data_IF_850539272999
#
_entry.id   IF_850539272999
#
_cell.length_a   1.000
_cell.length_b   1.000
_cell.length_c   1.000
_cell.angle_alpha   90.00
_cell.angle_beta   90.00
_cell.angle_gamma   90.00
#
_symmetry.space_group_name_H-M   'P 1'
#
loop_
_entity.id
_entity.type
_entity.pdbx_description
1 polymer ?
#
# COMPACT_ATOMS: atom_id res chain seq x y z
N UNK A 1 21.93 -66.40 -49.48
CA UNK A 1 21.87 -65.81 -47.91
C UNK A 1 22.72 -65.59 -46.78
N UNK A 2 23.59 -64.31 -47.13
CA UNK A 2 24.56 -63.87 -46.50
C UNK A 2 23.99 -62.11 -46.14
N UNK A 3 23.74 -61.78 -47.08
CA UNK A 3 23.61 -60.39 -47.32
C UNK A 3 22.15 -59.62 -46.18
N UNK A 4 21.52 -60.88 -45.17
CA UNK A 4 20.72 -59.81 -44.19
C UNK A 4 21.21 -60.29 -42.51
N UNK A 5 22.00 -61.08 -42.64
CA UNK A 5 22.53 -60.96 -41.12
C UNK A 5 23.36 -59.71 -40.98
N UNK A 6 23.95 -59.17 -41.52
CA UNK A 6 25.43 -58.39 -40.98
C UNK A 6 24.10 -56.85 -40.53
N UNK A 7 23.13 -56.48 -41.32
CA UNK A 7 22.54 -55.02 -41.02
C UNK A 7 22.03 -55.07 -39.85
N UNK A 8 21.43 -56.44 -39.03
CA UNK A 8 20.51 -56.90 -37.94
C UNK A 8 21.60 -56.54 -37.00
N UNK A 9 23.03 -57.12 -37.30
CA UNK A 9 23.78 -56.92 -35.81
C UNK A 9 24.49 -55.32 -35.72
N UNK A 10 23.84 -54.40 -36.47
CA UNK A 10 24.53 -52.58 -36.93
C UNK A 10 23.44 -52.10 -35.97
N UNK A 11 22.48 -52.82 -35.47
CA UNK A 11 21.60 -51.59 -34.83
C UNK A 11 20.85 -51.89 -33.17
N UNK A 12 22.01 -52.76 -32.47
CA UNK A 12 21.76 -53.19 -31.25
C UNK A 12 23.41 -52.23 -30.65
N UNK A 13 23.19 -50.97 -29.60
CA UNK A 13 24.53 -51.24 -28.87
C UNK A 13 25.18 -49.82 -28.98
N UNK A 14 24.48 -47.87 -29.71
CA UNK A 14 24.71 -46.79 -28.44
C UNK A 14 23.50 -46.15 -28.28
N UNK A 15 22.60 -46.86 -27.64
CA UNK A 15 21.93 -46.52 -26.52
C UNK A 15 22.08 -46.77 -25.30
N UNK A 16 23.20 -45.88 -24.95
CA UNK A 16 24.43 -45.30 -23.16
C UNK A 16 22.94 -45.77 -22.25
N UNK A 17 23.07 -46.55 -21.38
CA UNK A 17 22.28 -47.36 -20.40
C UNK A 17 21.35 -46.27 -19.75
N UNK A 18 20.06 -46.25 -19.24
CA UNK A 18 18.78 -45.32 -19.00
C UNK A 18 19.78 -44.52 -17.86
N UNK A 19 20.67 -44.93 -17.02
CA UNK A 19 21.21 -44.76 -15.80
C UNK A 19 22.38 -43.96 -16.11
N UNK A 20 23.50 -43.71 -17.09
CA UNK A 20 24.00 -42.87 -18.07
C UNK A 20 23.92 -41.78 -18.69
N UNK A 21 22.27 -42.23 -19.25
CA UNK A 21 21.57 -41.26 -19.17
C UNK A 21 21.12 -40.30 -18.63
N UNK A 22 20.72 -40.28 -17.39
CA UNK A 22 20.69 -39.43 -16.63
C UNK A 22 21.41 -38.96 -15.57
N UNK A 23 22.63 -39.23 -15.86
CA UNK A 23 23.70 -38.73 -15.30
C UNK A 23 24.42 -37.69 -16.09
N UNK A 24 24.49 -37.64 -17.18
CA UNK A 24 24.58 -36.71 -18.23
C UNK A 24 23.67 -35.80 -18.21
N UNK A 25 22.09 -35.66 -18.34
CA UNK A 25 21.17 -34.73 -18.08
C UNK A 25 21.43 -34.17 -16.77
N UNK A 26 21.77 -35.16 -15.58
CA UNK A 26 21.69 -34.08 -14.45
C UNK A 26 23.06 -32.73 -14.41
N UNK A 27 24.03 -33.46 -14.67
CA UNK A 27 25.50 -32.54 -14.92
C UNK A 27 24.63 -31.55 -15.88
N UNK A 28 24.07 -31.65 -17.12
CA UNK A 28 23.57 -30.43 -17.63
C UNK A 28 22.79 -29.60 -17.61
N UNK A 29 21.96 -30.25 -16.32
CA UNK A 29 21.23 -29.21 -15.17
C UNK A 29 19.81 -29.67 -16.09
N UNK A 30 19.65 -30.61 -16.92
CA UNK A 30 18.47 -30.56 -17.56
C UNK A 30 17.53 -32.31 -16.15
N UNK A 31 17.28 -31.57 -15.44
CA UNK A 31 16.97 -32.50 -14.28
C UNK A 31 15.32 -33.10 -14.51
N UNK A 32 14.54 -32.17 -15.07
CA UNK A 32 13.26 -33.46 -15.60
C UNK A 32 13.69 -34.47 -16.88
N UNK A 33 14.52 -34.39 -17.09
CA UNK A 33 14.93 -35.80 -18.46
C UNK A 33 16.12 -36.29 -17.33
N UNK A 34 16.81 -35.97 -16.53
CA UNK A 34 17.41 -36.33 -15.65
C UNK A 34 16.46 -37.34 -14.85
N UNK A 35 15.68 -37.05 -14.39
CA UNK A 35 14.29 -37.87 -13.77
C UNK A 35 13.52 -39.12 -14.35
N UNK A 36 13.17 -38.64 -15.25
CA UNK A 36 12.33 -39.25 -16.49
C UNK A 36 13.72 -40.62 -16.87
N UNK A 37 15.29 -40.50 -17.61
CA UNK A 37 15.87 -41.35 -17.38
C UNK A 37 16.22 -42.56 -16.58
N UNK A 38 16.29 -42.08 -15.05
CA UNK A 38 16.58 -42.28 -14.10
C UNK A 38 15.35 -43.60 -13.83
N UNK A 39 14.06 -42.91 -14.01
CA UNK A 39 13.03 -43.82 -13.60
C UNK A 39 12.40 -44.64 -14.40
N UNK A 40 13.21 -44.27 -16.03
CA UNK A 40 13.04 -45.64 -16.57
C UNK A 40 13.95 -46.46 -16.16
N UNK A 41 15.17 -46.23 -15.96
CA UNK A 41 16.35 -47.38 -15.10
C UNK A 41 15.70 -47.74 -14.25
N UNK A 42 14.40 -47.33 -13.21
CA UNK A 42 14.58 -47.88 -12.02
C UNK A 42 13.80 -49.76 -12.09
N UNK A 43 13.68 -49.90 -12.99
CA UNK A 43 13.19 -51.44 -13.08
C UNK A 43 14.21 -52.19 -14.05
N UNK A 44 15.12 -51.95 -14.16
CA UNK A 44 16.34 -52.72 -14.43
C UNK A 44 17.44 -52.23 -13.74
N UNK A 45 17.65 -51.54 -12.60
CA UNK A 45 18.65 -51.15 -12.02
C UNK A 45 18.87 -52.46 -11.02
N UNK A 46 20.32 -52.51 -10.57
CA UNK A 46 20.63 -54.04 -9.29
C UNK A 46 20.53 -52.84 -8.20
N UNK A 47 20.48 -51.56 -7.91
CA UNK A 47 20.50 -50.95 -6.98
C UNK A 47 19.19 -49.82 -6.85
N UNK A 48 17.81 -49.88 -6.48
CA UNK A 48 16.54 -49.05 -6.75
C UNK A 48 16.91 -48.22 -5.52
N UNK A 49 17.55 -48.24 -4.70
CA UNK A 49 17.87 -47.14 -3.54
C UNK A 49 18.58 -46.14 -4.11
N UNK A 50 19.73 -46.92 -5.04
CA UNK A 50 20.30 -45.58 -5.65
C UNK A 50 19.69 -44.61 -6.65
N UNK A 51 19.09 -45.30 -7.22
CA UNK A 51 18.17 -44.51 -8.21
C UNK A 51 16.81 -43.52 -7.16
N UNK A 52 16.06 -43.98 -6.60
CA UNK A 52 15.29 -42.75 -5.75
C UNK A 52 16.44 -42.23 -5.12
N UNK A 53 16.93 -42.73 -4.85
CA UNK A 53 18.35 -41.41 -4.50
C UNK A 53 18.72 -40.20 -5.14
N UNK A 54 18.66 -40.68 -6.41
CA UNK A 54 19.31 -39.54 -7.66
C UNK A 54 18.14 -38.93 -8.20
N UNK A 55 17.33 -39.44 -7.90
CA UNK A 55 15.47 -38.77 -8.42
C UNK A 55 15.07 -37.68 -7.14
N UNK A 56 15.52 -38.55 -6.17
CA UNK A 56 15.48 -37.28 -5.19
C UNK A 56 16.07 -35.89 -5.48
N UNK A 57 17.56 -36.60 -5.24
CA UNK A 57 18.32 -34.97 -5.65
C UNK A 57 17.90 -34.28 -7.00
N UNK A 58 17.79 -34.95 -8.03
CA UNK A 58 17.09 -33.99 -8.98
C UNK A 58 16.00 -33.21 -9.21
N UNK A 59 14.91 -33.90 -8.33
CA UNK A 59 13.53 -33.12 -7.87
C UNK A 59 14.22 -32.25 -6.66
N UNK A 60 15.38 -31.71 -5.95
CA UNK A 60 15.69 -31.10 -5.00
C UNK A 60 16.15 -29.90 -5.77
N UNK A 61 17.23 -30.04 -7.09
CA UNK A 61 17.80 -29.40 -7.68
C UNK A 61 16.41 -28.44 -8.62
N UNK A 62 15.69 -29.31 -9.31
CA UNK A 62 14.87 -28.84 -10.41
C UNK A 62 13.92 -27.91 -9.69
N UNK A 63 13.80 -28.07 -8.08
CA UNK A 63 12.77 -26.92 -8.01
C UNK A 63 14.22 -25.63 -7.22
N UNK A 64 14.96 -26.12 -6.65
CA UNK A 64 15.98 -24.69 -6.72
C UNK A 64 16.60 -24.18 -7.73
N UNK A 65 16.62 -24.36 -9.35
CA UNK A 65 16.83 -23.72 -10.24
C UNK A 65 15.39 -23.28 -10.59
N UNK A 66 14.56 -23.51 -10.21
CA UNK A 66 13.21 -22.82 -10.74
C UNK A 66 12.55 -21.52 -9.66
N UNK A 67 13.28 -22.04 -8.05
CA UNK A 67 12.55 -20.51 -7.25
C UNK A 67 13.73 -19.52 -7.16
N UNK A 68 15.32 -19.75 -8.11
CA UNK A 68 16.67 -18.70 -8.08
C UNK A 68 15.50 -17.97 -9.52
N UNK A 69 15.14 -18.83 -10.53
CA UNK A 69 14.37 -17.98 -11.50
C UNK A 69 13.34 -16.86 -11.40
N UNK A 70 12.24 -17.52 -10.27
CA UNK A 70 11.33 -16.87 -9.08
C UNK A 70 11.88 -15.39 -9.27
N UNK A 71 12.87 -15.97 -8.16
CA UNK A 71 13.74 -14.90 -7.60
C UNK A 71 14.44 -13.71 -8.71
N UNK A 72 14.83 -14.04 -9.26
CA UNK A 72 15.66 -13.53 -10.73
C UNK A 72 14.68 -12.77 -11.36
N UNK A 73 13.14 -13.09 -12.13
CA UNK A 73 12.33 -12.04 -12.39
C UNK A 73 11.29 -11.81 -11.26
N UNK A 74 11.82 -11.49 -10.31
CA UNK A 74 10.17 -10.96 -9.35
C UNK A 74 9.27 -11.07 -9.06
N UNK A 75 9.57 -12.56 -9.39
CA UNK A 75 7.67 -13.22 -9.05
C UNK A 75 7.75 -13.74 -7.42
N UNK A 76 8.09 -13.17 -6.51
CA UNK A 76 8.60 -13.19 -5.02
C UNK A 76 7.43 -14.43 -4.56
N UNK A 77 6.36 -13.86 -4.94
CA UNK A 77 4.85 -14.98 -4.51
C UNK A 77 5.39 -16.09 -4.76
N UNK A 78 5.65 -16.91 -5.98
CA UNK A 78 5.93 -17.87 -6.65
C UNK A 78 6.92 -18.16 -6.02
N UNK A 79 8.07 -17.48 -5.97
CA UNK A 79 9.59 -17.51 -4.71
C UNK A 79 9.04 -18.20 -3.58
N UNK A 80 8.52 -17.85 -2.81
CA UNK A 80 7.96 -17.98 -1.75
C UNK A 80 7.37 -19.32 -1.32
N UNK A 81 6.43 -19.78 -2.05
CA UNK A 81 5.72 -20.99 -2.42
C UNK A 81 6.74 -22.30 -2.52
N UNK A 82 7.72 -22.03 -3.68
CA UNK A 82 8.72 -22.77 -3.91
C UNK A 82 9.43 -23.05 -2.89
N UNK A 83 9.71 -21.60 -1.87
CA UNK A 83 11.02 -21.94 -0.94
C UNK A 83 10.17 -22.73 0.27
N UNK A 84 8.99 -22.63 0.53
CA UNK A 84 8.08 -23.36 1.68
C UNK A 84 8.10 -24.67 1.41
N UNK A 85 8.06 -24.81 -0.03
CA UNK A 85 8.12 -27.07 -0.67
C UNK A 85 9.28 -27.55 -0.26
N UNK A 86 10.91 -26.25 -0.64
CA UNK A 86 11.91 -27.19 -0.21
C UNK A 86 12.27 -27.21 1.27
N UNK A 87 11.80 -25.77 2.12
CA UNK A 87 12.10 -26.00 3.83
C UNK A 87 11.34 -27.18 4.42
N UNK A 88 9.93 -27.82 4.00
CA UNK A 88 9.90 -28.34 4.56
C UNK A 88 10.48 -29.98 4.83
N UNK A 89 11.22 -30.03 3.85
CA UNK A 89 12.12 -31.39 3.52
C UNK A 89 13.98 -30.99 3.50
N UNK A 90 14.07 -29.48 3.42
CA UNK A 90 15.79 -29.30 3.10
C UNK A 90 15.66 -28.25 4.13
N UNK A 91 15.11 -27.85 5.09
CA UNK A 91 15.03 -26.47 6.09
C UNK A 91 16.34 -26.22 6.61
N UNK A 92 17.88 -27.56 6.59
CA UNK A 92 19.22 -27.03 6.79
C UNK A 92 20.14 -27.09 5.50
N UNK A 93 19.43 -27.01 4.22
CA UNK A 93 20.81 -27.26 2.89
C UNK A 93 21.03 -25.59 2.77
N UNK A 94 22.20 -25.55 2.47
CA UNK A 94 22.82 -24.11 2.21
C UNK A 94 22.43 -23.36 1.26
N UNK A 95 21.82 -24.24 -0.15
CA UNK A 95 21.05 -23.89 -0.78
C UNK A 95 19.74 -23.11 -0.72
N UNK A 96 18.93 -23.83 0.35
CA UNK A 96 17.91 -23.34 0.43
C UNK A 96 17.90 -22.01 1.72
N UNK A 97 18.80 -21.67 2.43
CA UNK A 97 19.11 -20.92 3.05
C UNK A 97 19.74 -19.73 1.99
N UNK A 98 20.39 -20.06 1.41
CA UNK A 98 20.83 -18.92 0.15
C UNK A 98 19.52 -18.27 -0.12
N UNK A 99 18.27 -19.08 -0.92
CA UNK A 99 17.46 -18.87 -1.30
C UNK A 99 16.53 -18.15 -0.38
N UNK A 100 16.52 -18.44 0.59
CA UNK A 100 15.70 -17.28 1.43
C UNK A 100 16.33 -15.93 1.87
N UNK A 101 17.15 -15.89 2.19
CA UNK A 101 18.05 -14.87 1.49
C UNK A 101 17.97 -13.94 0.25
N UNK A 102 18.14 -14.36 -0.18
CA UNK A 102 18.11 -13.88 -1.48
C UNK A 102 16.62 -13.25 -1.69
N UNK A 103 15.31 -14.37 -1.52
CA UNK A 103 13.70 -13.78 -1.63
C UNK A 103 13.38 -12.83 -0.54
N UNK A 104 13.77 -12.83 0.59
CA UNK A 104 13.74 -12.10 1.28
C UNK A 104 14.20 -10.38 1.13
N UNK A 105 15.64 -10.34 0.56
CA UNK A 105 16.21 -9.45 0.18
C UNK A 105 15.16 -8.55 -1.29
N UNK A 106 14.36 -9.37 -2.05
CA UNK A 106 13.87 -9.08 -3.17
C UNK A 106 12.52 -8.47 -2.32
N UNK A 107 11.94 -9.45 -1.40
CA UNK A 107 11.06 -8.78 -1.14
C UNK A 107 11.16 -7.21 -0.16
N UNK A 108 11.78 -7.27 0.44
CA UNK A 108 12.58 -5.90 1.31
C UNK A 108 12.70 -4.79 0.16
N UNK A 109 12.96 -5.53 -0.81
CA UNK A 109 13.24 -3.80 -2.02
C UNK A 109 12.31 -3.51 -2.62
N UNK A 110 11.19 -4.49 -2.54
CA UNK A 110 9.75 -3.82 -3.24
C UNK A 110 8.77 -3.65 -2.10
N UNK A 111 8.95 -3.06 -0.77
CA UNK A 111 8.55 -2.66 -0.11
C UNK A 111 9.05 -1.54 0.40
N UNK A 112 10.62 -1.17 -0.05
CA UNK A 112 11.71 -0.40 0.40
C UNK A 112 11.17 0.61 -0.58
N UNK A 113 11.12 0.25 -2.28
CA UNK A 113 10.65 0.96 -3.14
C UNK A 113 9.10 1.59 -2.95
N UNK A 114 7.97 1.10 -2.69
CA UNK A 114 6.64 1.69 -2.33
C UNK A 114 6.64 2.43 -0.94
N UNK A 115 7.85 1.88 0.05
CA UNK A 115 7.80 3.37 0.77
C UNK A 115 8.63 4.48 0.83
N UNK A 116 9.37 4.44 -0.62
CA UNK A 116 9.81 5.35 -1.13
C UNK A 116 8.77 6.40 -1.71
N UNK A 117 8.67 5.65 -2.84
CA UNK A 117 7.24 6.42 -3.77
C UNK A 117 6.26 6.74 -3.04
N UNK A 118 5.79 6.15 -1.82
CA UNK A 118 4.80 6.91 -0.51
C UNK A 118 5.86 8.19 -0.10
N UNK A 119 6.97 8.38 0.05
CA UNK A 119 7.48 9.45 1.16
C UNK A 119 7.32 10.78 0.04
N UNK A 120 7.84 10.25 -1.39
CA UNK A 120 7.98 11.60 -2.44
C UNK A 120 6.29 11.86 -2.61
N UNK A 121 5.31 10.87 -2.74
CA UNK A 121 3.99 11.09 -2.35
C UNK A 121 3.49 12.54 -1.23
N UNK A 122 4.54 12.55 -0.57
CA UNK A 122 4.65 13.74 0.63
C UNK A 122 3.21 12.67 2.02
N UNK A 123 3.16 11.25 1.79
CA UNK A 123 2.62 10.15 2.41
C UNK A 123 3.29 9.36 3.46
N UNK A 124 3.87 10.10 4.73
CA UNK A 124 4.74 9.73 5.65
C UNK A 124 4.14 8.75 6.24
N UNK A 125 3.25 8.91 6.85
CA UNK A 125 2.43 7.53 7.51
C UNK A 125 2.77 6.42 7.16
N UNK A 126 2.14 6.73 5.63
CA UNK A 126 1.98 5.29 5.00
C UNK A 126 3.34 4.68 4.77
N UNK A 127 4.52 5.43 4.23
CA UNK A 127 5.90 5.28 3.88
C UNK A 127 6.25 4.60 5.30
N UNK A 128 6.18 5.24 6.36
CA UNK A 128 6.45 4.54 7.70
C UNK A 128 6.05 2.63 7.92
N UNK A 129 4.91 2.20 6.92
CA UNK A 129 4.34 1.05 7.38
C UNK A 129 4.96 0.27 6.14
N UNK A 130 5.66 0.83 5.40
CA UNK A 130 6.35 0.16 4.32
C UNK A 130 7.78 -0.39 5.11
N UNK A 131 8.46 0.66 5.04
CA UNK A 131 9.88 1.08 5.75
C UNK A 131 9.92 -0.34 7.02
N UNK A 132 8.40 -0.31 7.59
CA UNK A 132 8.53 -1.37 8.57
C UNK A 132 8.36 -3.01 8.17
N UNK A 133 7.60 -2.80 7.28
CA UNK A 133 7.33 -4.50 6.17
C UNK A 133 8.98 -4.74 5.85
N UNK A 134 9.67 -3.76 5.01
CA UNK A 134 10.75 -3.98 4.56
C UNK A 134 12.08 -4.69 5.58
N UNK A 135 11.93 -3.74 7.07
CA UNK A 135 12.72 -4.50 7.60
C UNK A 135 12.54 -5.72 8.26
N UNK A 136 11.46 -6.03 8.33
CA UNK A 136 10.67 -7.49 8.82
C UNK A 136 10.77 -8.27 8.07
N UNK A 137 11.47 -8.40 6.36
CA UNK A 137 12.23 -9.21 5.97
C UNK A 137 13.61 -9.28 5.43
N UNK A 138 14.41 -7.93 6.07
CA UNK A 138 15.56 -7.88 6.36
C UNK A 138 15.72 -6.62 7.36
N UNK A 139 16.28 -7.03 8.71
CA UNK A 139 16.65 -6.52 9.97
C UNK A 139 17.63 -5.48 9.27
N UNK A 140 18.64 -5.68 9.13
CA UNK A 140 19.61 -4.63 8.40
C UNK A 140 19.62 -4.51 7.22
N UNK A 141 18.51 -3.51 6.77
CA UNK A 141 17.94 -2.68 5.83
C UNK A 141 18.90 -1.49 5.83
N UNK A 142 19.77 -0.78 5.61
CA UNK A 142 20.36 0.67 5.51
C UNK A 142 19.24 1.52 4.90
N UNK A 143 18.90 1.51 3.84
CA UNK A 143 17.68 2.20 3.23
C UNK A 143 16.48 2.31 4.15
N UNK A 144 15.77 0.93 4.13
CA UNK A 144 14.48 1.37 4.54
C UNK A 144 14.75 2.05 6.21
N UNK A 145 15.67 1.70 6.99
CA UNK A 145 16.11 2.18 8.37
C UNK A 145 16.23 3.61 8.23
N UNK A 146 16.82 4.52 7.24
CA UNK A 146 17.24 5.57 7.25
C UNK A 146 15.68 6.33 6.79
N UNK A 147 15.07 5.69 5.66
CA UNK A 147 13.53 5.92 4.94
C UNK A 147 12.51 5.98 5.84
N UNK A 148 12.62 4.92 6.52
CA UNK A 148 11.66 4.90 8.21
C UNK A 148 11.98 6.23 9.11
N UNK A 149 13.55 6.55 9.52
CA UNK A 149 13.56 7.97 9.97
C UNK A 149 13.07 9.21 9.55
N UNK A 150 13.23 8.74 8.16
CA UNK A 150 13.05 10.43 7.65
C UNK A 150 11.52 10.52 7.42
N UNK A 151 10.62 9.71 7.31
CA UNK A 151 9.25 9.63 7.27
C UNK A 151 8.70 9.94 9.06
N UNK A 152 9.19 9.42 10.09
CA UNK A 152 9.03 9.24 11.26
C UNK A 152 9.36 10.77 11.64
N UNK A 153 10.05 11.35 11.20
CA UNK A 153 10.70 12.89 11.51
C UNK A 153 9.79 13.93 10.86
N UNK A 154 8.98 13.57 9.71
CA UNK A 154 8.41 14.38 9.01
C UNK A 154 6.57 14.63 9.63
N UNK A 155 6.59 13.29 10.03
CA UNK A 155 5.35 13.07 10.94
C UNK A 155 5.29 14.28 12.19
N UNK A 156 6.17 13.72 12.97
CA UNK A 156 6.60 14.44 14.16
C UNK A 156 6.39 15.82 13.62
N UNK A 157 6.87 16.26 13.09
CA UNK A 157 7.46 17.93 12.57
C UNK A 157 5.90 17.92 12.05
N UNK A 158 5.21 17.77 11.41
CA UNK A 158 3.68 18.20 11.03
C UNK A 158 2.65 18.17 12.30
N UNK A 159 3.20 17.21 13.09
CA UNK A 159 1.81 17.23 14.69
C UNK A 159 2.58 18.11 15.12
N UNK A 160 3.74 18.63 15.36
CA UNK A 160 4.23 19.66 16.27
C UNK A 160 3.76 21.33 15.72
N UNK A 161 3.81 21.12 14.28
CA UNK A 161 2.96 22.24 13.70
C UNK A 161 1.76 22.79 13.73
N UNK A 162 0.69 21.32 13.97
CA UNK A 162 -0.46 21.05 14.26
C UNK A 162 -0.91 21.77 15.66
N UNK A 163 0.40 21.28 16.73
CA UNK A 163 -0.01 21.68 17.65
C UNK A 163 0.40 23.26 18.11
N UNK A 164 1.43 23.90 16.98
CA UNK A 164 1.74 25.36 17.25
C UNK A 164 0.40 26.12 16.76
N UNK A 165 -0.09 25.42 16.04
CA UNK A 165 -1.41 26.13 15.64
C UNK A 165 -2.89 26.00 16.20
N UNK A 166 -2.83 24.87 17.01
CA UNK A 166 -4.03 24.79 18.21
C UNK A 166 -3.45 25.87 18.78
N UNK A 167 -2.07 26.02 19.39
CA UNK A 167 -2.03 27.23 20.50
C UNK A 167 -1.87 28.52 19.99
N UNK A 168 -2.12 28.98 18.76
CA UNK A 168 -2.12 30.01 17.81
C UNK A 168 -3.52 30.72 18.19
N UNK A 169 -4.47 29.07 17.46
CA UNK A 169 -5.99 29.56 17.22
C UNK A 169 -6.25 29.78 19.16
N UNK A 170 -6.03 28.89 20.10
CA UNK A 170 -6.13 29.91 21.65
C UNK A 170 -5.68 31.26 21.99
N UNK A 171 -4.69 31.34 21.42
CA UNK A 171 -3.90 32.79 21.56
C UNK A 171 -5.05 34.14 20.93
N UNK A 172 -5.34 33.38 19.88
CA UNK A 172 -6.62 34.51 19.06
C UNK A 172 -8.02 34.58 19.79
N UNK A 173 -8.38 33.41 20.31
CA UNK A 173 -9.83 33.52 20.88
C UNK A 173 -9.30 34.53 22.35
N UNK A 174 -8.24 34.45 22.84
CA UNK A 174 -8.33 34.93 24.58
C UNK A 174 -8.60 36.17 23.85
N UNK A 175 -7.57 37.01 22.39
CA UNK A 175 -7.52 38.04 22.07
C UNK A 175 -9.04 38.85 21.48
N UNK A 176 -10.14 37.43 21.31
CA UNK A 176 -11.80 38.18 20.86
C UNK A 176 -11.63 37.72 19.60
N UNK A 177 -10.41 37.28 18.68
CA UNK A 177 -10.38 37.40 17.15
C UNK A 177 -10.82 36.12 16.77
N UNK A 178 -12.16 35.65 17.28
CA UNK A 178 -12.68 34.71 16.55
C UNK A 178 -12.40 34.25 14.92
N UNK A 179 -12.47 35.04 13.49
CA UNK A 179 -12.33 34.50 12.89
C UNK A 179 -10.65 33.83 12.41
N UNK A 180 -9.73 34.37 13.03
CA UNK A 180 -8.22 34.11 12.98
C UNK A 180 -8.90 32.93 14.18
N UNK A 181 -8.93 32.29 15.05
CA UNK A 181 -9.11 31.31 16.01
C UNK A 181 -9.43 30.46 15.39
N UNK A 182 -10.57 30.70 13.90
CA UNK A 182 -11.12 29.80 13.67
C UNK A 182 -10.25 28.97 12.52
N UNK A 183 -9.60 29.91 11.68
CA UNK A 183 -8.43 29.52 10.65
C UNK A 183 -7.87 28.68 11.02
N UNK A 184 -7.05 29.06 12.07
CA UNK A 184 -5.82 28.44 13.26
C UNK A 184 -6.27 26.65 13.77
N UNK A 185 -7.26 26.72 14.36
CA UNK A 185 -8.20 25.34 14.80
C UNK A 185 -8.71 24.57 13.12
N UNK A 186 -9.07 24.79 12.07
CA UNK A 186 -8.96 24.43 10.81
C UNK A 186 -7.77 23.81 10.35
N UNK A 187 -6.87 24.44 10.89
CA UNK A 187 -5.50 24.28 9.80
C UNK A 187 -4.64 23.10 10.84
N UNK A 188 -5.19 23.25 12.24
CA UNK A 188 -4.64 22.07 13.03
C UNK A 188 -5.22 21.00 13.13
N UNK A 189 -6.49 20.84 13.10
CA UNK A 189 -7.46 19.57 12.50
C UNK A 189 -7.57 18.54 11.09
N UNK A 190 -6.89 19.74 10.15
CA UNK A 190 -6.47 18.95 8.81
C UNK A 190 -5.38 18.12 8.94
N UNK A 191 -4.34 18.73 9.76
CA UNK A 191 -2.97 18.25 10.51
C UNK A 191 -3.27 16.97 11.23
N UNK A 192 -3.88 17.23 12.78
CA UNK A 192 -3.70 16.34 13.67
C UNK A 192 -5.39 15.55 13.53
N UNK A 193 -6.37 15.78 12.67
CA UNK A 193 -7.38 15.08 12.78
C UNK A 193 -8.84 14.97 13.31
N UNK A 194 -9.59 15.20 13.17
CA UNK A 194 -10.57 14.99 13.45
C UNK A 194 -11.28 14.92 15.12
N UNK A 195 -10.23 13.74 15.48
CA UNK A 195 -10.94 13.60 16.67
C UNK A 195 -9.78 14.66 17.40
N UNK A 196 -9.13 15.56 17.34
CA UNK A 196 -8.30 16.37 18.02
C UNK A 196 -9.02 16.99 18.89
N UNK A 197 -8.20 17.81 19.42
CA UNK A 197 -8.97 18.72 21.08
C UNK A 197 -9.29 20.05 19.69
N UNK A 198 -8.36 20.60 18.56
CA UNK A 198 -8.57 21.60 17.84
C UNK A 198 -9.83 21.45 16.96
N UNK A 199 -10.24 20.48 16.74
CA UNK A 199 -11.84 19.96 16.14
C UNK A 199 -12.71 20.18 16.48
N UNK A 200 -12.99 19.67 17.52
CA UNK A 200 -13.69 20.05 19.26
C UNK A 200 -14.22 21.54 18.87
N UNK A 201 -12.99 22.27 18.85
CA UNK A 201 -13.39 23.65 19.99
C UNK A 201 -13.35 24.71 17.89
N UNK A 202 -13.10 24.02 16.99
CA UNK A 202 -13.14 24.37 15.51
C UNK A 202 -15.07 24.10 15.37
N UNK A 203 -15.77 23.09 16.08
CA UNK A 203 -16.90 22.95 16.05
C UNK A 203 -17.92 23.75 16.53
N UNK A 204 -17.25 23.96 18.03
CA UNK A 204 -17.99 24.88 18.67
C UNK A 204 -17.85 25.95 18.77
N UNK A 205 -16.75 26.91 18.02
CA UNK A 205 -16.29 27.83 17.31
C UNK A 205 -17.00 28.02 16.08
N UNK A 206 -17.60 27.55 15.38
CA UNK A 206 -18.25 27.38 14.04
C UNK A 206 -19.51 27.66 14.52
N UNK A 207 -19.90 26.79 15.40
CA UNK A 207 -21.47 26.98 16.34
C UNK A 207 -21.92 28.43 16.66
N UNK A 208 -21.02 28.78 17.45
CA UNK A 208 -21.01 30.02 18.01
C UNK A 208 -21.03 31.36 16.92
N UNK A 209 -20.45 31.27 15.74
CA UNK A 209 -20.36 32.09 14.48
C UNK A 209 -21.46 31.60 13.87
N UNK A 210 -21.57 30.82 13.58
CA UNK A 210 -23.07 30.60 12.79
C UNK A 210 -24.22 30.89 13.58
N UNK A 211 -24.40 30.80 14.83
CA UNK A 211 -25.44 31.69 15.85
C UNK A 211 -25.75 32.61 15.79
N UNK A 212 -24.42 33.70 15.45
CA UNK A 212 -24.07 35.06 15.31
C UNK A 212 -24.91 35.63 14.36
N UNK A 213 -24.28 34.71 13.13
CA UNK A 213 -24.56 34.93 11.89
C UNK A 213 -26.44 35.12 11.69
N UNK A 214 -27.18 33.75 12.06
CA UNK A 214 -28.36 33.77 12.41
C UNK A 214 -28.98 34.90 12.98
N UNK A 215 -28.41 35.20 14.01
CA UNK A 215 -28.90 36.33 14.67
C UNK A 215 -29.03 37.92 13.89
N UNK A 216 -27.64 37.95 13.31
CA UNK A 216 -27.59 39.15 12.48
C UNK A 216 -28.81 38.91 11.30
N UNK A 217 -28.55 37.70 10.43
CA UNK A 217 -29.50 37.83 9.65
C UNK A 217 -30.82 38.13 9.78
N UNK A 218 -31.60 38.07 10.94
CA UNK A 218 -33.10 38.41 11.13
C UNK A 218 -32.78 39.84 11.37
N UNK A 219 -32.17 40.17 11.75
CA UNK A 219 -32.07 41.40 12.50
C UNK A 219 -32.00 42.45 10.88
N UNK A 220 -31.73 41.60 10.27
CA UNK A 220 -31.60 42.62 8.87
C UNK A 220 -32.65 41.74 7.74
N UNK A 221 -33.08 41.05 8.39
CA UNK A 221 -34.52 40.52 7.53
C UNK A 221 -35.66 41.39 8.07
N UNK A 222 -35.71 41.73 9.44
CA UNK A 222 -36.74 43.09 9.96
C UNK A 222 -36.19 44.43 9.77
N UNK A 223 -35.24 45.13 8.91
CA UNK A 223 -35.07 45.84 8.33
C UNK A 223 -35.16 46.03 6.78
N UNK A 224 -35.99 44.96 6.68
CA UNK A 224 -36.24 45.08 4.77
C UNK A 224 -35.01 45.28 4.01
N UNK A 225 -33.74 44.66 4.66
CA UNK A 225 -32.33 43.97 4.26
C UNK A 225 -31.94 43.01 3.67
N UNK A 226 -33.10 42.57 2.45
CA UNK A 226 -32.69 40.99 2.35
C UNK A 226 -32.04 40.65 1.30
N UNK A 227 -30.98 41.56 0.59
CA UNK A 227 -29.77 40.98 -0.08
C UNK A 227 -28.73 41.20 1.19
N UNK A 228 -28.48 41.77 2.41
CA UNK A 228 -27.43 41.76 2.98
C UNK A 228 -27.66 40.22 3.94
N UNK A 229 -28.57 40.11 4.32
CA UNK A 229 -29.69 39.05 5.14
C UNK A 229 -29.42 38.09 4.47
N UNK A 230 -29.69 37.48 3.32
CA UNK A 230 -29.21 36.32 2.37
C UNK A 230 -27.72 36.33 2.91
N UNK A 231 -26.87 36.73 2.35
CA UNK A 231 -25.07 36.80 2.52
C UNK A 231 -24.76 36.37 3.92
N UNK A 232 -25.31 37.07 4.96
CA UNK A 232 -24.99 36.53 6.34
C UNK A 232 -25.42 35.10 6.64
N UNK A 233 -26.67 35.05 6.73
CA UNK A 233 -27.18 33.45 6.50
C UNK A 233 -26.72 32.50 5.22
N UNK A 234 -25.79 32.53 4.40
CA UNK A 234 -25.27 32.02 3.83
C UNK A 234 -23.64 31.41 4.02
N UNK A 235 -23.52 32.82 5.26
CA UNK A 235 -21.69 32.80 5.79
C UNK A 235 -22.50 31.59 7.02
N UNK A 236 -23.17 31.74 7.88
CA UNK A 236 -24.04 30.88 8.92
C UNK A 236 -24.27 29.46 8.54
N UNK A 237 -24.23 29.42 7.32
CA UNK A 237 -24.99 27.78 6.71
C UNK A 237 -23.72 27.31 6.49
N UNK A 238 -22.63 27.74 6.04
CA UNK A 238 -21.09 27.27 5.98
C UNK A 238 -20.95 26.69 6.91
N UNK A 239 -20.70 27.19 8.59
CA UNK A 239 -20.27 27.12 9.66
C UNK A 239 -21.07 26.17 10.07
N UNK A 240 -22.42 25.87 10.14
CA UNK A 240 -23.60 25.35 10.53
C UNK A 240 -24.58 24.52 9.61
N UNK A 241 -23.67 23.74 8.79
CA UNK A 241 -24.78 22.96 7.27
C UNK A 241 -25.98 22.33 7.51
N UNK A 242 -26.14 21.63 8.76
CA UNK A 242 -27.13 20.95 9.38
C UNK A 242 -28.31 21.92 9.94
N UNK A 243 -28.45 23.03 10.20
CA UNK A 243 -29.14 23.67 11.17
C UNK A 243 -30.16 24.14 10.03
N UNK A 244 -31.63 23.58 10.74
CA UNK A 244 -33.24 23.33 9.61
C UNK A 244 -33.31 24.83 9.55
N UNK A 245 -33.01 25.80 10.96
CA UNK A 245 -33.63 26.79 10.77
C UNK A 245 -32.93 27.99 9.77
N UNK A 246 -31.70 27.95 9.96
CA UNK A 246 -31.03 28.42 8.57
C UNK A 246 -31.40 28.24 7.19
N UNK A 247 -31.75 27.33 6.93
CA UNK A 247 -32.16 26.74 5.59
C UNK A 247 -33.68 27.25 5.53
N UNK A 248 -34.53 27.11 6.58
CA UNK A 248 -35.73 27.59 6.11
C UNK A 248 -35.57 29.17 5.43
N UNK A 249 -34.62 29.96 6.76
CA UNK A 249 -34.99 31.48 6.76
C UNK A 249 -34.04 31.62 4.91
N UNK A 250 -33.32 30.91 4.41
CA UNK A 250 -32.71 30.69 3.11
C UNK A 250 -33.30 30.80 2.25
N UNK A 251 -34.42 29.83 2.28
CA UNK A 251 -35.22 29.13 1.51
C UNK A 251 -36.43 30.82 1.42
N UNK A 252 -37.04 31.33 2.36
CA UNK A 252 -37.87 32.72 2.19
C UNK A 252 -37.24 33.34 1.69
N UNK A 253 -36.13 33.62 2.04
CA UNK A 253 -35.47 35.09 1.50
C UNK A 253 -35.21 35.20 -0.01
N UNK A 254 -35.07 33.60 -0.81
CA UNK A 254 -34.97 33.20 -1.70
C UNK A 254 -35.75 33.74 -2.34
N UNK A 255 -37.14 33.12 -2.22
CA UNK A 255 -38.59 33.94 -2.78
C UNK A 255 -39.04 35.09 -2.94
N UNK A 256 -38.43 35.88 -1.54
CA UNK A 256 -38.78 37.24 -1.44
C UNK A 256 -37.68 38.18 -2.43
N UNK A 257 -36.57 37.89 -2.71
CA UNK A 257 -35.95 38.26 -3.36
C UNK A 257 -36.16 38.71 -4.89
N UNK A 258 -36.76 37.28 -5.47
CA UNK A 258 -37.56 36.98 -6.70
C UNK A 258 -38.66 37.79 -6.58
N UNK A 259 -39.30 37.56 -5.76
CA UNK A 259 -40.61 38.72 -6.09
C UNK A 259 -40.42 39.85 -6.06
N UNK A 260 -39.43 40.61 -5.01
CA UNK A 260 -39.23 41.83 -5.56
C UNK A 260 -38.66 42.42 -6.52
N UNK A 261 -37.80 41.45 -7.44
CA UNK A 261 -37.32 41.50 -8.81
C UNK A 261 -38.05 41.67 -9.85
N UNK A 262 -39.18 40.64 -9.88
CA UNK A 262 -40.49 40.64 -10.19
C UNK A 262 -41.52 42.45 -10.54
N UNK A 263 -41.45 42.21 -9.39
CA UNK A 263 -41.77 43.91 -8.87
C UNK A 263 -41.49 44.98 -9.79
N UNK A 264 -39.89 44.80 -9.67
CA UNK A 264 -39.41 45.84 -10.39
C UNK A 264 -39.32 45.47 -11.51
N UNK A 265 -39.33 44.65 -12.16
CA UNK A 265 -39.10 44.48 -13.59
C UNK A 265 -41.01 45.12 -14.17
N UNK A 266 -41.81 45.08 -13.25
CA UNK A 266 -43.12 45.34 -13.87
C UNK A 266 -43.03 46.75 -13.88
N UNK A 267 -42.22 47.57 -12.82
CA UNK A 267 -42.67 49.03 -12.72
C UNK A 267 -41.45 49.66 -13.43
N UNK A 268 -40.50 48.79 -14.29
CA UNK A 268 -40.12 49.74 -15.23
C UNK A 268 -40.88 49.57 -17.11
#
# INVERSE_FOLDING_TARGET
MVRLLIILCLLAGCSSAPFAQGDEHFRLGEYPQAISAWSAARNVSDDPVQVEERIAKARFMALVVRCREEVRTWRTDNAQVLLRALSEKYSDHPLVEDLHSRTARKIAAEFFKEGTDRLEADAPQLAIEYFVKALAWVEYHPGAAAGLAKASAQVLHREALGEELHFEGLGELRLGNNVRAKAAFAHATAILGDESRSAILLAELSEDIGREKIRTGKIWMERGLFGPAWVVLREGFRMIPEDEEIQALLSWLAGELHAQREIQVADM
#
